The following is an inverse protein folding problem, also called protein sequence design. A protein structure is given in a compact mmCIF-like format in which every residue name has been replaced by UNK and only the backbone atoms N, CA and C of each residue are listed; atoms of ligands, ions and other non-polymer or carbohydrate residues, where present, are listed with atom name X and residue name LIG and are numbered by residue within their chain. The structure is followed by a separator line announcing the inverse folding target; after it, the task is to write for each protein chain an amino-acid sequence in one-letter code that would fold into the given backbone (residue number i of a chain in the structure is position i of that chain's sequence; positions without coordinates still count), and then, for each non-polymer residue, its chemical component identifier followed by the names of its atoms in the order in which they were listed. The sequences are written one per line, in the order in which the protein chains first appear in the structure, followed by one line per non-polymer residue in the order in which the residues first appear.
data_IF_922552413987
#
_entry.id   IF_922552413987
#
_cell.length_a   1.000
_cell.length_b   1.000
_cell.length_c   1.000
_cell.angle_alpha   90.00
_cell.angle_beta   90.00
_cell.angle_gamma   90.00
#
_symmetry.space_group_name_H-M   'P 1'
#
loop_
_entity.id
_entity.type
_entity.pdbx_description
1 polymer ?
#
# COMPACT_ATOMS: atom_id res chain seq x y z
N UNK A 1 -10.07 -17.68 -21.70
CA UNK A 1 -9.01 -17.25 -20.72
C UNK A 1 -9.56 -16.59 -19.78
N UNK A 2 -10.07 -17.02 -18.85
CA UNK A 2 -10.64 -15.31 -17.48
C UNK A 2 -9.30 -15.23 -17.32
N UNK A 3 -9.60 -13.77 -17.63
CA UNK A 3 -8.53 -12.95 -16.97
C UNK A 3 -8.94 -12.09 -15.75
N UNK A 4 -8.59 -12.60 -14.58
CA UNK A 4 -9.16 -11.90 -13.53
C UNK A 4 -8.25 -10.96 -12.93
N UNK A 5 -7.93 -10.10 -13.66
CA UNK A 5 -6.68 -9.15 -13.32
C UNK A 5 -7.07 -8.04 -12.41
N UNK A 6 -6.97 -8.45 -10.96
CA UNK A 6 -7.19 -7.63 -9.76
C UNK A 6 -5.74 -7.06 -9.45
N UNK A 7 -5.99 -5.82 -9.37
CA UNK A 7 -4.96 -4.93 -9.16
C UNK A 7 -4.73 -4.86 -7.36
N UNK A 8 -5.99 -5.39 -6.28
CA UNK A 8 -5.59 -5.86 -5.39
C UNK A 8 -6.06 -6.69 -4.64
N UNK A 9 -5.31 -7.50 -3.88
CA UNK A 9 -5.63 -8.25 -3.10
C UNK A 9 -5.94 -8.45 -1.37
N UNK A 10 -6.88 -9.06 -1.11
CA UNK A 10 -6.71 -8.81 0.48
C UNK A 10 -6.09 -10.25 0.68
N UNK A 11 -5.02 -10.45 1.91
CA UNK A 11 -4.21 -11.33 2.51
C UNK A 11 -4.25 -11.48 3.79
N UNK A 12 -4.08 -12.38 4.69
CA UNK A 12 -4.09 -12.83 6.14
C UNK A 12 -2.56 -13.16 6.67
N UNK A 13 -2.36 -13.60 7.49
CA UNK A 13 -1.64 -13.54 8.69
C UNK A 13 -1.39 -15.45 8.15
N UNK A 14 -2.59 -15.86 8.11
CA UNK A 14 -2.18 -18.13 7.87
C UNK A 14 -0.94 -18.17 6.52
N UNK A 15 -1.52 -17.33 6.00
CA UNK A 15 -0.38 -17.93 4.74
C UNK A 15 0.41 -16.18 4.03
N UNK A 16 0.37 -15.01 4.56
CA UNK A 16 1.18 -14.05 4.46
C UNK A 16 1.82 -13.07 5.44
N UNK A 17 3.07 -12.65 5.22
CA UNK A 17 3.09 -12.10 6.25
C UNK A 17 2.13 -10.87 6.41
N UNK A 18 1.83 -10.33 7.75
CA UNK A 18 1.04 -9.25 8.02
C UNK A 18 1.86 -8.10 8.97
N UNK A 19 2.10 -7.18 8.23
CA UNK A 19 2.72 -6.28 9.62
C UNK A 19 2.25 -6.04 11.00
N UNK A 20 0.46 -5.73 10.59
CA UNK A 20 -0.21 -5.69 12.04
C UNK A 20 -1.36 -6.46 12.13
N UNK A 21 -1.50 -7.50 12.97
CA UNK A 21 -3.01 -7.94 13.30
C UNK A 21 -3.34 -9.13 12.47
N UNK A 22 -4.13 -9.40 12.08
CA UNK A 22 -4.72 -10.65 11.03
C UNK A 22 -4.86 -10.66 9.11
N UNK A 23 -4.95 -9.25 9.12
CA UNK A 23 -5.11 -9.08 7.24
C UNK A 23 -4.83 -7.89 7.19
N UNK A 24 -4.40 -7.90 5.91
CA UNK A 24 -3.63 -6.51 4.89
C UNK A 24 -4.40 -6.63 3.77
N UNK A 25 -4.18 -5.45 3.03
CA UNK A 25 -4.62 -5.41 1.87
C UNK A 25 -3.27 -5.51 0.75
N UNK A 26 -2.89 -6.31 -0.27
CA UNK A 26 -2.04 -6.03 -0.84
C UNK A 26 -2.07 -5.62 -2.70
N UNK A 27 -1.44 -4.23 -3.13
CA UNK A 27 -1.21 -4.10 -4.21
C UNK A 27 -0.31 -4.99 -5.31
N UNK A 28 -1.12 -4.94 -6.31
CA UNK A 28 -0.91 -6.41 -7.19
C UNK A 28 -0.36 -5.39 -8.57
N UNK A 29 0.94 -5.58 -8.92
CA UNK A 29 1.27 -4.90 -10.37
C UNK A 29 0.96 -6.04 -11.39
N UNK A 30 0.35 -5.39 -12.15
CA UNK A 30 -0.75 -6.57 -13.51
C UNK A 30 0.52 -6.21 -13.89
N UNK A 31 1.32 -7.55 -14.82
CA UNK A 31 1.77 -8.05 -16.01
C UNK A 31 1.03 -8.04 -16.82
N UNK A 32 1.28 -7.22 -17.81
CA UNK A 32 1.20 -7.47 -19.12
C UNK A 32 1.99 -6.19 -20.44
N UNK A 33 3.06 -6.94 -21.10
CA UNK A 33 3.31 -6.09 -22.40
C UNK A 33 3.58 -4.76 -22.17
N UNK A 34 3.38 -3.63 -21.87
CA UNK A 34 4.33 -2.19 -22.24
C UNK A 34 5.26 -2.13 -20.46
N UNK A 35 6.23 -0.74 -21.68
CA UNK A 35 6.92 -0.73 -20.46
C UNK A 35 6.82 0.10 -19.49
N UNK A 36 5.46 0.24 -19.16
CA UNK A 36 4.55 1.44 -18.02
C UNK A 36 3.97 1.03 -17.66
N UNK A 37 3.74 -0.16 -16.44
CA UNK A 37 2.58 -0.13 -15.53
C UNK A 37 2.64 -0.39 -14.12
N UNK A 38 2.42 1.21 -13.63
CA UNK A 38 2.29 1.35 -11.58
C UNK A 38 0.16 1.50 -11.77
N UNK A 39 -0.41 0.62 -12.12
CA UNK A 39 -2.24 1.00 -11.91
C UNK A 39 -2.53 0.57 -10.95
N UNK A 40 -2.40 -0.17 -9.58
CA UNK A 40 -2.91 -0.09 -8.77
C UNK A 40 -3.22 1.01 -8.00
N UNK A 41 -4.08 1.55 -7.84
CA UNK A 41 -4.34 2.61 -6.63
C UNK A 41 -5.59 2.99 -5.86
N UNK A 42 -5.44 2.37 -4.39
CA UNK A 42 -6.36 2.59 -3.49
C UNK A 42 -6.71 4.04 -3.06
N UNK A 43 -7.79 4.60 -3.82
CA UNK A 43 -7.79 5.98 -2.61
C UNK A 43 -9.73 5.74 -1.46
N UNK A 44 -8.55 6.22 -0.42
CA UNK A 44 -9.84 6.14 0.56
C UNK A 44 -10.45 8.09 0.79
N UNK A 45 -11.34 8.08 0.53
CA UNK A 45 -11.85 9.87 1.51
C UNK A 45 -12.48 9.60 2.18
N UNK A 46 -12.15 10.35 3.54
CA UNK A 46 -12.62 10.68 4.79
C UNK A 46 -13.20 11.73 4.65
N UNK A 47 -14.18 12.05 5.90
CA UNK A 47 -14.64 13.39 5.88
C UNK A 47 -13.34 14.05 7.12
N UNK A 48 -13.09 14.95 6.85
CA UNK A 48 -12.65 16.33 7.98
C UNK A 48 -13.14 17.78 8.00
N UNK A 49 -13.26 17.76 9.58
CA UNK A 49 -13.62 19.33 10.11
C UNK A 49 -12.14 20.10 9.42
N UNK A 50 -12.82 21.61 9.06
CA UNK A 50 -11.77 22.89 9.21
C UNK A 50 -11.35 23.23 9.77
N UNK A 51 -9.63 23.23 10.22
CA UNK A 51 -9.09 23.98 11.28
C UNK A 51 -9.15 22.65 12.67
N UNK A 52 -8.78 21.67 12.09
CA UNK A 52 -8.65 20.30 13.12
C UNK A 52 -7.26 19.91 12.54
N UNK A 53 -6.46 19.70 13.52
CA UNK A 53 -4.95 18.20 13.18
C UNK A 53 -6.12 17.10 13.27
N UNK A 54 -5.43 16.03 11.59
CA UNK A 54 -5.72 14.70 12.28
C UNK A 54 -4.14 14.07 11.91
N UNK A 55 -4.30 12.76 12.41
CA UNK A 55 -2.78 12.31 12.48
C UNK A 55 -3.10 10.63 11.65
N UNK A 56 -2.33 10.51 10.33
CA UNK A 56 -2.47 9.02 9.77
C UNK A 56 -1.55 8.43 9.81
N UNK A 57 -1.83 7.33 10.59
CA UNK A 57 -0.98 6.54 10.55
C UNK A 57 -1.13 4.84 10.00
N UNK A 58 -0.38 3.99 9.24
CA UNK A 58 -0.26 2.98 8.81
C UNK A 58 1.02 2.63 9.12
N UNK A 59 0.97 0.89 8.32
CA UNK A 59 2.30 0.01 8.38
C UNK A 59 2.33 -0.30 6.63
N UNK A 60 3.34 0.05 6.07
CA UNK A 60 3.81 -0.47 4.78
C UNK A 60 4.35 -2.25 4.82
N UNK A 61 4.56 -2.86 4.00
CA UNK A 61 5.14 -4.08 4.19
C UNK A 61 5.44 -4.80 3.47
N UNK A 62 6.15 -6.05 2.93
CA UNK A 62 6.64 -7.01 2.13
C UNK A 62 5.50 -7.92 2.63
N UNK A 63 4.27 -8.61 1.62
CA UNK A 63 4.36 -10.19 2.20
C UNK A 63 4.81 -11.10 2.21
N UNK A 64 6.18 -11.10 1.82
CA UNK A 64 6.91 -12.28 1.71
C UNK A 64 6.88 -12.94 1.02
N UNK A 65 6.16 -12.99 -0.28
CA UNK A 65 5.74 -13.35 -1.55
C UNK A 65 6.72 -12.97 -2.66
N UNK A 66 8.10 -12.69 -2.47
CA UNK A 66 9.04 -12.15 -3.43
C UNK A 66 8.49 -10.71 -4.49
N UNK A 67 7.05 -9.82 -4.16
CA UNK A 67 6.89 -9.30 -4.90
C UNK A 67 7.40 -8.25 -3.86
N UNK A 68 8.38 -7.31 -4.92
CA UNK A 68 9.43 -6.09 -4.37
C UNK A 68 8.99 -4.77 -5.23
N UNK A 69 10.06 -3.65 -4.28
CA UNK A 69 9.90 -1.98 -4.55
C UNK A 69 9.69 -1.91 -6.05
N UNK A 70 9.21 -0.50 -6.33
CA UNK A 70 9.10 0.39 -5.48
C UNK A 70 7.24 0.50 -5.09
N UNK A 71 7.00 0.93 -4.02
CA UNK A 71 5.29 1.15 -3.22
C UNK A 71 5.60 2.73 -2.89
N UNK A 72 4.93 3.47 -2.95
CA UNK A 72 4.39 4.96 -2.55
C UNK A 72 3.21 4.51 -1.63
N UNK A 73 2.76 5.53 -0.52
CA UNK A 73 1.52 6.02 -0.59
C UNK A 73 1.46 7.55 -0.28
N UNK A 74 0.73 8.30 -1.00
CA UNK A 74 0.16 9.95 -1.45
C UNK A 74 -0.79 9.96 -0.32
N UNK A 75 -1.27 10.92 0.53
CA UNK A 75 -1.86 11.39 1.51
C UNK A 75 -2.26 12.90 1.56
N UNK A 76 -3.51 13.06 1.13
CA UNK A 76 -4.10 14.31 0.77
C UNK A 76 -5.09 14.81 1.50
N UNK A 77 -5.22 16.22 1.80
CA UNK A 77 -5.95 16.50 3.04
C UNK A 77 -6.10 18.46 2.08
N UNK A 78 -7.23 18.91 1.49
CA UNK A 78 -7.26 19.85 0.95
C UNK A 78 -5.98 20.47 -0.09
N UNK A 79 -4.97 21.27 0.43
CA UNK A 79 -4.16 21.86 -0.67
C UNK A 79 -2.72 21.07 0.23
N UNK A 80 -2.74 20.37 1.49
CA UNK A 80 -2.00 19.81 1.88
C UNK A 80 -1.70 18.42 1.31
N UNK A 81 -0.62 17.59 0.67
CA UNK A 81 0.18 16.45 0.79
C UNK A 81 1.55 15.98 1.23
N UNK A 82 1.41 14.90 1.00
CA UNK A 82 2.55 13.89 1.89
C UNK A 82 2.58 12.82 1.41
N UNK A 83 3.99 12.42 1.08
CA UNK A 83 4.16 11.19 -0.22
C UNK A 83 5.04 10.22 1.06
N UNK A 84 4.79 9.26 0.81
CA UNK A 84 5.63 8.39 2.04
C UNK A 84 6.15 7.21 0.59
N UNK A 85 7.59 6.74 0.84
CA UNK A 85 8.20 5.78 -0.27
C UNK A 85 8.50 4.66 1.14
N UNK A 86 8.28 3.84 0.63
CA UNK A 86 8.24 2.56 0.85
C UNK A 86 9.74 1.65 0.32
N UNK A 87 10.64 1.37 1.06
CA UNK A 87 12.03 0.89 0.46
C UNK A 87 12.50 0.16 1.87
N UNK A 88 12.17 -1.06 1.95
CA UNK A 88 13.24 -2.20 3.04
C UNK A 88 14.53 -1.88 3.21
N UNK A 89 14.69 -1.66 4.54
CA UNK A 89 16.18 -1.11 5.11
C UNK A 89 16.60 -2.16 5.97
N UNK A 90 17.42 -2.82 5.13
CA UNK A 90 18.05 -3.86 6.07
C UNK A 90 17.14 -5.30 5.96
N UNK A 91 17.16 -5.97 6.86
CA UNK A 91 16.58 -7.32 7.21
C UNK A 91 14.83 -6.62 7.88
N UNK A 92 14.47 -5.56 7.68
CA UNK A 92 13.38 -5.11 8.38
C UNK A 92 12.38 -5.39 7.11
N UNK A 93 11.17 -5.99 7.21
CA UNK A 93 9.63 -6.30 6.30
C UNK A 93 8.85 -5.54 6.19
N UNK A 94 8.82 -4.28 7.46
CA UNK A 94 7.81 -3.41 7.24
C UNK A 94 8.20 -2.60 7.87
N UNK A 95 7.59 -1.09 7.67
CA UNK A 95 7.54 0.00 8.01
C UNK A 95 6.65 0.72 8.38
N UNK A 96 6.52 1.73 9.83
CA UNK A 96 4.78 2.47 10.22
C UNK A 96 5.57 3.81 9.16
N UNK A 97 4.67 4.43 9.45
CA UNK A 97 4.17 5.87 8.63
C UNK A 97 3.35 6.72 9.81
N UNK A 98 3.79 7.68 9.68
CA UNK A 98 2.48 9.15 10.48
C UNK A 98 2.63 10.32 9.50
#
# INVERSE_FOLDING_TARGET
MIESNRAVRFVDSDQYTVPQGKRAIELLSGKEGIISQMEGIISQMVETTPQKEYSLTFTLGSAGDSCQPPMAVMAFAGDQAQNFHYSPMGNATSQAAN
#
